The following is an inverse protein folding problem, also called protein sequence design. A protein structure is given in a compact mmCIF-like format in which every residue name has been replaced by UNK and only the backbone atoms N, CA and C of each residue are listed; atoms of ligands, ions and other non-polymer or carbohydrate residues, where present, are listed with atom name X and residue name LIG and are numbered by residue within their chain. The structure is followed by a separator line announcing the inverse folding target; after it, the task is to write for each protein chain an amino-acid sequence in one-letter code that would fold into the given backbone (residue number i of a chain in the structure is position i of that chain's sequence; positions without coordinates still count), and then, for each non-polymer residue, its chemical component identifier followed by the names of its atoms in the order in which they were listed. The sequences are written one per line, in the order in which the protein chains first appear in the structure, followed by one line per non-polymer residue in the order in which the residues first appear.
data_IF_878300593665
#
_entry.id   IF_878300593665
#
_cell.length_a   1.000
_cell.length_b   1.000
_cell.length_c   1.000
_cell.angle_alpha   90.00
_cell.angle_beta   90.00
_cell.angle_gamma   90.00
#
_symmetry.space_group_name_H-M   'P 1'
#
loop_
_entity.id
_entity.type
_entity.pdbx_description
1 polymer ?
#
# COMPACT_ATOMS: atom_id res chain seq x y z
N UNK A 1 -4.00 11.56 11.36
CA UNK A 1 -3.65 11.24 9.73
C UNK A 1 -2.56 9.68 9.91
N UNK A 2 -2.03 8.96 9.55
CA UNK A 2 -1.35 8.15 10.24
C UNK A 2 -0.79 6.66 9.23
N UNK A 3 -0.09 6.78 8.27
CA UNK A 3 0.09 5.87 7.19
C UNK A 3 1.61 5.41 8.00
N UNK A 4 1.43 4.17 8.15
CA UNK A 4 2.90 3.28 8.71
C UNK A 4 3.56 3.18 7.33
N UNK A 5 4.69 3.14 7.08
CA UNK A 5 5.44 2.48 5.58
C UNK A 5 6.78 2.34 6.13
N UNK A 6 7.10 0.62 5.94
CA UNK A 6 8.10 0.06 6.66
C UNK A 6 9.31 0.91 5.79
N UNK A 7 10.46 1.20 6.51
CA UNK A 7 11.65 1.98 5.28
C UNK A 7 12.50 1.10 4.39
N UNK A 8 11.80 -0.09 4.13
CA UNK A 8 12.13 -0.83 2.93
C UNK A 8 11.53 -0.86 2.01
N UNK A 9 10.50 -0.36 1.80
CA UNK A 9 9.22 -0.19 1.23
C UNK A 9 9.45 0.77 0.13
N UNK A 10 8.83 0.24 -0.98
CA UNK A 10 8.66 1.02 -2.02
C UNK A 10 7.56 1.58 -2.56
N UNK A 11 6.99 3.17 -2.47
CA UNK A 11 5.78 3.47 -2.83
C UNK A 11 5.77 4.97 -3.51
N UNK A 12 5.66 4.66 -5.09
CA UNK A 12 5.51 5.80 -5.55
C UNK A 12 5.07 7.10 -5.59
N UNK A 13 5.61 8.05 -5.56
CA UNK A 13 5.12 9.12 -4.69
C UNK A 13 3.42 9.50 -5.73
N UNK A 14 3.35 9.25 -6.50
CA UNK A 14 1.98 9.01 -7.60
C UNK A 14 1.05 8.42 -6.77
N UNK A 15 1.48 7.24 -5.79
CA UNK A 15 0.12 6.25 -5.48
C UNK A 15 -0.55 7.23 -4.08
N UNK A 16 -1.78 6.88 -4.43
CA UNK A 16 -2.61 7.55 -3.24
C UNK A 16 -2.52 6.19 -2.33
N UNK A 17 -1.86 6.86 -1.07
CA UNK A 17 -2.73 6.22 0.43
C UNK A 17 -3.63 6.36 1.60
N UNK A 18 -4.45 5.82 1.64
CA UNK A 18 -5.17 6.40 2.66
C UNK A 18 -4.78 6.65 3.67
N UNK A 19 -5.78 6.95 4.57
CA UNK A 19 -5.28 7.13 6.26
C UNK A 19 -5.37 5.54 6.91
N UNK A 20 -4.55 5.51 7.66
CA UNK A 20 -3.99 4.71 8.69
C UNK A 20 -4.01 3.11 8.33
N UNK A 21 -3.38 3.65 6.46
CA UNK A 21 -2.92 2.39 6.11
C UNK A 21 -1.37 2.11 6.78
N UNK A 22 -1.16 0.99 6.48
CA UNK A 22 -0.09 0.18 6.99
C UNK A 22 0.59 -0.76 6.00
N UNK A 23 1.91 -0.50 5.46
CA UNK A 23 2.81 -0.51 4.00
C UNK A 23 3.89 -2.11 4.94
N UNK A 24 4.01 -3.65 4.26
CA UNK A 24 4.89 -4.01 4.86
C UNK A 24 5.95 -4.12 4.14
N UNK A 25 7.34 -4.14 5.20
CA UNK A 25 8.60 -4.20 4.33
C UNK A 25 8.85 -5.25 3.06
N UNK A 26 9.54 -4.44 1.93
CA UNK A 26 9.43 -4.69 0.49
C UNK A 26 8.49 -4.88 -0.44
N UNK A 27 7.97 -4.17 0.32
CA UNK A 27 6.15 -3.52 -0.59
C UNK A 27 6.77 -2.70 -1.57
N UNK A 28 6.28 -3.00 -3.01
CA UNK A 28 6.28 -2.06 -4.04
C UNK A 28 4.73 -1.89 -4.50
N UNK A 29 4.58 -0.65 -4.51
CA UNK A 29 2.99 0.21 -4.38
C UNK A 29 3.22 0.96 -6.04
N UNK A 30 2.62 0.82 -7.20
CA UNK A 30 2.84 1.37 -8.72
C UNK A 30 2.65 3.05 -8.39
N UNK A 31 2.53 3.86 -9.36
CA UNK A 31 2.31 4.97 -9.45
C UNK A 31 0.79 5.13 -9.25
N UNK A 32 0.00 4.64 -10.23
CA UNK A 32 -1.43 3.92 -10.62
C UNK A 32 -2.34 3.20 -9.87
N UNK A 33 -2.00 3.38 -7.99
CA UNK A 33 -1.97 2.52 -7.33
C UNK A 33 -3.26 3.12 -6.15
N UNK A 34 -3.98 3.28 -5.75
CA UNK A 34 -5.26 3.71 -4.86
C UNK A 34 -5.53 3.13 -4.35
N UNK A 35 -4.82 3.30 -2.53
CA UNK A 35 -5.62 2.42 -1.11
C UNK A 35 -6.36 3.00 -0.59
N UNK A 36 -7.44 2.54 -0.27
CA UNK A 36 -8.74 3.34 0.51
C UNK A 36 -8.11 3.00 2.19
N UNK A 37 -8.68 3.80 3.19
CA UNK A 37 -8.26 3.81 4.03
C UNK A 37 -7.98 2.36 5.14
N UNK A 38 -7.20 2.78 6.15
CA UNK A 38 -7.23 1.21 7.07
C UNK A 38 -7.16 0.08 5.95
N UNK A 39 -6.08 0.29 5.07
CA UNK A 39 -6.05 -0.88 4.71
C UNK A 39 -3.98 -1.56 5.44
N UNK A 40 -4.46 -2.61 5.24
CA UNK A 40 -2.58 -3.46 5.39
C UNK A 40 -2.62 -4.24 4.05
N UNK A 41 -1.14 -4.17 4.09
CA UNK A 41 -0.20 -4.49 3.15
C UNK A 41 1.04 -5.19 3.61
N UNK A 42 0.66 -6.42 3.20
CA UNK A 42 1.60 -7.66 3.71
C UNK A 42 3.35 -7.23 3.13
N UNK A 43 4.11 -8.06 3.75
CA UNK A 43 5.58 -8.13 3.57
C UNK A 43 5.75 -7.94 1.81
N UNK A 44 6.34 -8.16 1.33
CA UNK A 44 6.89 -8.44 -0.30
C UNK A 44 5.90 -8.16 -1.65
N UNK A 45 4.70 -7.53 -0.66
CA UNK A 45 3.93 -7.27 -1.99
C UNK A 45 3.72 -6.62 -2.54
N UNK A 46 3.43 -6.79 -3.99
CA UNK A 46 3.79 -5.92 -4.87
C UNK A 46 2.89 -5.50 -6.10
N UNK A 47 2.02 -4.48 -5.83
CA UNK A 47 0.80 -3.69 -6.22
C UNK A 47 1.13 -2.69 -7.62
N UNK A 48 0.87 -3.13 -8.65
CA UNK A 48 1.39 -2.22 -9.80
C UNK A 48 -0.04 -2.39 -10.72
N UNK A 49 0.55 -1.50 -11.57
CA UNK A 49 -0.96 -0.87 -12.70
C UNK A 49 -1.96 -0.44 -12.04
N UNK A 50 -2.96 0.11 -13.13
CA UNK A 50 -3.98 0.74 -12.69
C UNK A 50 -5.24 -0.01 -11.39
N UNK A 51 -4.74 0.37 -10.24
CA UNK A 51 -5.46 -0.72 -9.25
C UNK A 51 -5.80 0.51 -8.09
N UNK A 52 -7.07 -0.22 -7.53
CA UNK A 52 -8.03 0.40 -6.91
C UNK A 52 -8.54 -0.17 -5.64
N UNK A 53 -8.10 -0.73 -4.24
CA UNK A 53 -8.43 -0.84 -2.95
C UNK A 53 -9.10 0.19 -2.42
N UNK A 54 -10.38 -0.83 -1.89
CA UNK A 54 -11.46 -0.37 -1.07
C UNK A 54 -10.92 0.13 -0.02
N UNK A 55 -11.60 0.35 0.98
CA UNK A 55 -10.97 0.79 2.63
C UNK A 55 -11.13 -0.86 3.30
N UNK A 56 -10.49 -1.05 4.55
CA UNK A 56 -10.62 -1.80 4.95
C UNK A 56 -9.75 -3.10 4.44
N UNK A 57 -8.98 -3.08 3.47
CA UNK A 57 -8.93 -4.43 2.75
C UNK A 57 -6.99 -4.85 3.57
N UNK A 58 -7.15 -5.98 3.08
CA UNK A 58 -5.71 -6.58 3.67
C UNK A 58 -5.53 -7.23 2.27
N UNK A 59 -4.11 -7.31 2.31
CA UNK A 59 -2.93 -7.94 1.35
C UNK A 59 -2.02 -8.38 1.77
N UNK A 60 -2.08 -9.74 1.92
CA UNK A 60 -1.04 -10.63 2.37
C UNK A 60 0.02 -10.56 0.96
N UNK A 61 0.77 -10.75 2.04
CA UNK A 61 2.23 -11.75 0.91
C UNK A 61 2.21 -12.49 0.44
N UNK A 62 2.76 -12.15 -0.55
CA UNK A 62 3.29 -13.19 -2.05
C UNK A 62 5.16 -13.54 -1.89
#
# INVERSE_FOLDING_TARGET
MTVKIHPTAIVDSNAIIGENCEIGAYAVIGPKVVLGANCWIGNHTNITGNTNIGDNSRIFHF
#
